data_IF_949147006189
#
_entry.id   IF_949147006189
#
_cell.length_a   1.000
_cell.length_b   1.000
_cell.length_c   1.000
_cell.angle_alpha   90.00
_cell.angle_beta   90.00
_cell.angle_gamma   90.00
#
_symmetry.space_group_name_H-M   'P 1'
#
loop_
_entity.id
_entity.type
_entity.pdbx_description
1 polymer ?
#
# COMPACT_ATOMS: atom_id res chain seq x y z
N UNK A 1 -9.78 28.41 40.69
CA UNK A 1 -10.34 27.39 40.48
C UNK A 1 -10.83 27.29 38.43
N UNK A 2 -9.58 28.44 38.16
CA UNK A 2 -9.98 28.95 36.49
C UNK A 2 -8.80 28.77 35.52
N UNK A 3 -7.88 28.20 35.75
CA UNK A 3 -5.93 28.11 35.38
C UNK A 3 -6.06 26.88 34.38
N UNK A 4 -7.08 25.66 34.18
CA UNK A 4 -6.96 24.54 33.12
C UNK A 4 -7.95 24.12 31.65
N UNK A 5 -8.30 25.13 31.77
CA UNK A 5 -8.82 25.34 30.46
C UNK A 5 -8.21 25.80 28.91
N UNK A 6 -7.10 26.84 29.00
CA UNK A 6 -6.47 26.92 28.35
C UNK A 6 -5.79 26.56 27.65
N UNK A 7 -4.72 26.00 27.92
CA UNK A 7 -3.93 24.87 27.33
C UNK A 7 -4.88 23.53 26.66
N UNK A 8 -5.87 23.17 26.93
CA UNK A 8 -6.74 22.27 26.10
C UNK A 8 -6.77 22.66 24.85
N UNK A 9 -7.66 24.03 24.68
CA UNK A 9 -7.91 24.84 23.14
C UNK A 9 -6.80 24.91 22.12
N UNK A 10 -5.28 25.02 22.76
CA UNK A 10 -4.10 25.36 21.94
C UNK A 10 -3.75 23.62 21.25
N UNK A 11 -4.09 22.84 22.25
CA UNK A 11 -3.48 21.28 21.63
C UNK A 11 -4.34 20.87 20.29
N UNK A 12 -6.12 21.31 20.80
CA UNK A 12 -6.86 20.72 19.60
C UNK A 12 -6.98 21.62 18.13
N UNK A 13 -6.09 23.24 18.35
CA UNK A 13 -6.10 23.95 17.03
C UNK A 13 -4.46 23.64 16.38
N UNK A 14 -3.50 22.72 16.90
CA UNK A 14 -2.33 22.06 16.15
C UNK A 14 -3.05 20.86 15.06
N UNK A 15 -4.28 20.14 15.62
CA UNK A 15 -4.60 19.37 15.19
C UNK A 15 -5.25 19.17 14.01
N UNK A 16 -5.90 20.56 13.54
CA UNK A 16 -6.73 20.89 12.33
C UNK A 16 -5.56 21.05 11.36
N UNK A 17 -4.38 21.84 11.15
CA UNK A 17 -3.83 22.56 10.23
C UNK A 17 -3.18 21.41 8.83
N UNK A 18 -3.96 20.17 9.14
CA UNK A 18 -3.29 19.15 7.84
C UNK A 18 -4.14 18.71 6.66
N UNK A 19 -5.54 19.47 6.57
CA UNK A 19 -6.51 18.77 5.57
C UNK A 19 -6.05 19.45 4.21
N UNK A 20 -5.67 20.26 3.39
CA UNK A 20 -5.18 20.69 2.35
C UNK A 20 -4.11 20.02 1.55
N UNK A 21 -4.85 19.21 1.22
CA UNK A 21 -4.20 18.44 -0.28
C UNK A 21 -2.44 18.37 -0.74
N UNK A 22 -1.44 18.49 0.66
CA UNK A 22 -0.23 18.43 -0.04
C UNK A 22 0.05 17.19 -0.59
N UNK A 23 0.23 17.20 -1.94
CA UNK A 23 0.88 16.07 -2.72
C UNK A 23 2.67 15.90 -3.25
N UNK A 24 3.36 15.02 -2.95
CA UNK A 24 4.47 15.18 -3.39
C UNK A 24 4.69 14.15 -4.62
N UNK A 25 5.79 14.29 -5.09
CA UNK A 25 5.94 13.72 -6.43
C UNK A 25 7.31 13.12 -6.00
N UNK A 26 7.64 11.94 -6.40
CA UNK A 26 8.93 11.73 -5.95
C UNK A 26 9.65 10.83 -6.97
N UNK A 27 10.99 11.26 -7.38
CA UNK A 27 11.58 10.92 -8.71
C UNK A 27 12.98 10.24 -8.07
N UNK A 28 13.04 8.88 -8.50
CA UNK A 28 14.39 7.97 -8.11
C UNK A 28 14.64 7.61 -9.59
N UNK A 29 16.11 8.16 -10.41
CA UNK A 29 15.95 8.09 -11.82
C UNK A 29 14.83 7.68 -12.65
N UNK A 30 14.60 6.39 -13.31
CA UNK A 30 13.21 6.68 -14.02
C UNK A 30 11.71 6.44 -13.32
N UNK A 31 11.98 5.79 -12.27
CA UNK A 31 10.90 5.99 -11.20
C UNK A 31 10.60 6.65 -10.91
N UNK A 32 8.84 7.23 -10.70
CA UNK A 32 8.24 7.85 -9.85
C UNK A 32 7.12 7.51 -9.26
N UNK A 33 6.79 7.78 -7.67
CA UNK A 33 5.68 7.97 -7.27
C UNK A 33 4.93 9.34 -6.93
N UNK A 34 3.76 9.39 -6.74
CA UNK A 34 3.58 9.96 -6.14
C UNK A 34 2.55 9.91 -5.03
N UNK A 35 2.60 10.97 -3.57
CA UNK A 35 2.44 10.73 -2.34
C UNK A 35 0.81 12.05 -1.99
N UNK A 36 -0.11 11.31 -1.44
CA UNK A 36 -0.93 12.31 -0.91
C UNK A 36 -1.46 12.67 0.01
N UNK A 37 -1.53 13.60 0.73
CA UNK A 37 -1.62 13.69 2.57
C UNK A 37 -3.26 13.40 2.71
N UNK A 38 -4.04 13.65 2.04
CA UNK A 38 -5.62 13.66 2.21
C UNK A 38 -5.80 12.03 2.00
N UNK A 39 -4.92 11.19 1.65
CA UNK A 39 -4.95 9.52 1.42
C UNK A 39 -3.70 8.99 2.54
N UNK A 40 -3.51 9.73 3.69
CA UNK A 40 -2.91 9.13 4.77
C UNK A 40 -1.65 9.11 4.21
N UNK A 41 -0.77 9.48 3.21
CA UNK A 41 0.92 9.47 2.21
C UNK A 41 0.57 8.36 1.63
N UNK A 42 -0.43 7.79 1.44
CA UNK A 42 -0.46 6.40 0.33
C UNK A 42 0.13 6.91 -0.93
N UNK A 43 0.54 5.50 -1.22
CA UNK A 43 1.01 5.70 -2.69
C UNK A 43 -0.51 6.02 -3.49
N UNK A 44 -0.48 6.72 -4.53
CA UNK A 44 -1.52 7.26 -5.42
C UNK A 44 -0.98 7.36 -6.88
N UNK A 45 0.21 6.59 -7.52
CA UNK A 45 0.43 6.63 -8.73
C UNK A 45 1.89 5.84 -8.28
N UNK A 46 2.44 5.16 -9.68
CA UNK A 46 4.11 4.41 -9.49
C UNK A 46 4.15 4.72 -11.28
N UNK A 47 5.18 5.48 -11.45
CA UNK A 47 5.40 5.58 -13.29
C UNK A 47 7.01 5.16 -13.16
N UNK A 48 7.68 4.40 -14.35
CA UNK A 48 8.31 4.26 -14.90
C UNK A 48 8.78 4.72 -16.07
N UNK A 49 10.01 5.19 -16.46
CA UNK A 49 10.44 6.53 -17.60
C UNK A 49 9.19 7.00 -18.41
N UNK A 50 8.37 7.72 -17.59
CA UNK A 50 7.21 8.26 -18.28
C UNK A 50 5.83 7.51 -18.23
N UNK A 51 5.86 6.29 -18.28
CA UNK A 51 4.94 5.45 -18.55
C UNK A 51 4.09 5.50 -17.07
N UNK A 52 2.80 5.70 -16.90
CA UNK A 52 2.12 5.15 -15.91
C UNK A 52 1.72 3.95 -15.83
N UNK A 53 2.61 3.05 -14.72
CA UNK A 53 2.33 1.55 -14.34
C UNK A 53 1.13 1.02 -13.54
N UNK A 54 0.61 2.20 -12.66
CA UNK A 54 -0.20 2.08 -11.16
C UNK A 54 -1.15 3.28 -11.78
N UNK A 55 -2.97 2.96 -11.82
CA UNK A 55 -3.90 4.04 -11.92
C UNK A 55 -3.81 5.30 -10.68
N UNK A 56 -3.12 6.10 -11.17
CA UNK A 56 -3.94 7.56 -10.28
C UNK A 56 -5.15 7.42 -10.12
N UNK A 57 -5.57 7.99 -8.80
CA UNK A 57 -6.84 7.79 -8.15
C UNK A 57 -7.48 6.49 -7.41
N UNK A 58 -6.68 5.65 -7.84
CA UNK A 58 -6.85 4.15 -6.93
C UNK A 58 -6.41 3.85 -5.83
N UNK A 59 -7.06 3.13 -4.93
CA UNK A 59 -6.75 3.02 -3.18
C UNK A 59 -5.35 2.34 -3.99
N UNK A 60 -4.89 2.76 -3.28
CA UNK A 60 -3.28 2.17 -2.83
C UNK A 60 -3.60 1.64 -0.90
N UNK A 61 -2.36 1.09 -0.85
CA UNK A 61 -2.11 1.00 0.74
C UNK A 61 -2.31 -0.58 1.59
N UNK A 62 -3.07 -0.15 3.00
CA UNK A 62 -3.78 -1.02 3.20
C UNK A 62 -4.94 -1.02 3.99
N UNK A 63 -5.59 -1.75 4.03
CA UNK A 63 -7.28 -2.10 4.25
C UNK A 63 -7.59 -3.01 5.38
N UNK A 64 -8.04 -2.88 6.37
CA UNK A 64 -9.28 -3.54 7.17
C UNK A 64 -10.93 -3.55 7.44
N UNK A 65 -10.76 -4.55 7.06
CA UNK A 65 -12.77 -4.85 7.34
C UNK A 65 -12.89 -5.50 8.59
N UNK A 66 -13.62 -4.92 9.49
CA UNK A 66 -14.29 -5.24 11.19
C UNK A 66 -16.13 -5.21 10.74
N UNK A 67 -16.07 -5.80 11.97
CA UNK A 67 -17.94 -5.76 11.87
C UNK A 67 -19.10 -4.43 11.57
N UNK A 68 -17.83 -3.49 12.18
CA UNK A 68 -18.52 -1.95 11.72
C UNK A 68 -18.08 -1.64 10.56
N UNK A 69 -17.72 -2.51 9.17
CA UNK A 69 -17.08 -1.97 7.87
C UNK A 69 -15.32 -1.82 7.63
N UNK A 70 -15.32 -1.11 6.70
CA UNK A 70 -14.27 -1.30 6.04
C UNK A 70 -13.20 0.10 6.60
N UNK A 71 -12.09 -0.14 7.19
CA UNK A 71 -10.86 1.11 7.97
C UNK A 71 -10.10 1.19 6.81
N UNK A 72 -8.98 2.20 6.38
CA UNK A 72 -7.85 2.62 6.07
C UNK A 72 -8.22 2.43 4.58
N UNK A 73 -6.87 3.29 3.82
CA UNK A 73 -7.26 3.64 2.28
C UNK A 73 -8.17 4.60 2.29
N UNK A 74 -8.20 4.78 3.00
CA UNK A 74 -9.38 6.15 2.32
C UNK A 74 -10.60 5.87 3.03
N UNK A 75 -11.26 4.71 3.05
CA UNK A 75 -12.65 4.11 3.75
C UNK A 75 -13.04 4.88 5.18
N UNK A 76 -13.51 5.36 5.19
CA UNK A 76 -14.27 5.92 6.53
C UNK A 76 -15.89 5.76 6.47
N UNK A 77 -16.09 4.63 6.54
CA UNK A 77 -17.63 3.90 7.01
C UNK A 77 -17.77 3.89 8.15
N UNK A 78 -19.15 4.47 8.96
CA UNK A 78 -19.58 4.92 9.71
C UNK A 78 -18.57 5.75 11.05
N UNK A 79 -17.89 6.59 9.95
CA UNK A 79 -17.08 8.01 10.27
C UNK A 79 -15.89 7.05 11.06
N UNK A 80 -15.63 6.19 11.23
CA UNK A 80 -14.26 5.39 11.04
C UNK A 80 -12.73 5.09 9.95
N UNK A 81 -12.21 6.15 10.21
CA UNK A 81 -11.08 5.99 9.39
C UNK A 81 -9.47 5.77 10.19
N UNK A 82 -8.56 5.48 9.44
CA UNK A 82 -7.52 5.40 9.26
C UNK A 82 -7.19 6.54 10.60
N UNK A 83 -6.25 6.08 11.71
CA UNK A 83 -5.67 7.51 12.36
C UNK A 83 -3.99 7.72 11.91
N UNK A 84 -3.38 8.95 11.56
CA UNK A 84 -2.16 8.73 11.38
C UNK A 84 -1.77 9.18 12.68
N UNK A 85 -0.73 8.57 13.18
CA UNK A 85 -0.01 8.92 14.65
C UNK A 85 1.76 9.89 13.81
N UNK A 86 2.19 8.82 13.03
CA UNK A 86 3.48 9.33 12.93
C UNK A 86 4.07 9.24 11.19
N UNK A 87 4.37 10.01 10.56
CA UNK A 87 4.97 10.09 9.12
C UNK A 87 6.51 11.07 9.01
N UNK A 88 7.16 9.94 8.59
CA UNK A 88 8.80 10.79 8.75
C UNK A 88 9.13 10.79 6.86
N UNK A 89 9.84 11.46 6.28
CA UNK A 89 9.81 11.40 4.47
C UNK A 89 11.96 11.48 4.97
N UNK A 90 12.25 10.80 3.69
CA UNK A 90 13.77 10.86 3.76
C UNK A 90 14.19 11.08 2.31
N UNK A 91 15.20 12.05 1.86
CA UNK A 91 15.21 11.68 0.57
C UNK A 91 17.15 11.62 0.88
N UNK A 92 17.92 10.83 0.18
CA UNK A 92 19.14 10.04 0.16
C UNK A 92 19.65 10.37 1.91
N UNK A 93 18.99 9.43 2.66
CA UNK A 93 19.12 9.31 4.20
C UNK A 93 18.71 11.24 5.38
N UNK A 94 18.40 12.23 4.71
CA UNK A 94 18.39 13.61 5.45
C UNK A 94 16.40 13.43 5.02
N UNK A 95 15.93 13.45 6.66
CA UNK A 95 14.89 13.68 6.95
C UNK A 95 14.52 15.01 6.59
N UNK A 96 13.01 15.18 5.77
CA UNK A 96 12.27 16.60 5.37
C UNK A 96 10.92 16.83 5.54
N UNK A 97 10.32 17.61 6.00
CA UNK A 97 9.04 18.12 5.76
C UNK A 97 8.43 18.15 4.71
N UNK A 98 7.35 17.63 4.25
CA UNK A 98 6.95 17.55 3.11
C UNK A 98 6.27 18.97 2.75
N UNK A 99 6.25 19.42 2.08
CA UNK A 99 5.59 20.94 1.43
C UNK A 99 3.85 20.51 1.31
N UNK A 100 3.47 21.79 1.96
CA UNK A 100 1.48 21.94 1.93
C UNK A 100 1.27 22.18 0.50
N UNK A 101 2.48 22.48 -0.77
CA UNK A 101 1.77 22.74 -1.85
C UNK A 101 2.42 21.00 -2.27
N UNK A 102 2.17 21.09 -4.38
CA UNK A 102 2.60 19.87 -5.02
C UNK A 102 4.26 20.25 -5.01
N UNK A 103 4.88 19.36 -4.84
CA UNK A 103 6.44 19.52 -4.78
C UNK A 103 7.03 18.34 -5.54
N UNK A 104 8.01 18.75 -6.21
CA UNK A 104 8.69 17.25 -7.03
C UNK A 104 9.66 16.87 -6.05
N UNK A 105 10.29 15.78 -5.53
CA UNK A 105 11.89 15.28 -4.79
C UNK A 105 12.68 14.32 -6.03
N UNK A 106 13.47 15.40 -6.28
CA UNK A 106 14.68 14.10 -6.87
C UNK A 106 15.28 13.34 -6.17
N UNK A 107 15.22 12.39 -6.02
CA UNK A 107 16.58 11.93 -4.88
C UNK A 107 17.23 10.50 -5.69
N UNK A 108 18.47 9.56 -4.92
CA UNK A 108 19.10 8.19 -5.36
C UNK A 108 18.09 7.74 -4.56
N UNK A 109 17.76 7.65 -3.56
CA UNK A 109 16.99 6.90 -2.68
C UNK A 109 15.67 7.62 -1.66
N UNK A 110 14.79 7.02 -1.50
CA UNK A 110 13.40 7.38 -1.04
C UNK A 110 13.13 6.41 -0.24
N UNK A 111 12.70 7.25 1.25
CA UNK A 111 12.14 6.20 2.48
C UNK A 111 10.84 7.09 3.09
N UNK A 112 9.41 6.50 2.95
CA UNK A 112 8.48 6.96 3.97
C UNK A 112 8.16 6.06 4.86
N UNK A 113 8.54 6.47 6.22
CA UNK A 113 8.38 5.90 7.26
C UNK A 113 6.92 6.18 7.76
N UNK A 114 5.70 5.50 8.03
CA UNK A 114 4.34 5.77 8.92
C UNK A 114 4.13 4.97 9.66
N UNK A 115 3.25 5.23 11.17
CA UNK A 115 2.55 4.42 11.57
C UNK A 115 1.50 4.99 11.86
N UNK A 116 0.50 3.96 11.84
CA UNK A 116 -1.17 4.85 11.59
C UNK A 116 -2.13 3.76 12.69
N UNK A 117 -2.98 3.95 12.82
CA UNK A 117 -3.80 2.86 13.30
C UNK A 117 -5.36 2.78 12.92
N UNK A 118 -6.00 1.37 12.46
CA UNK A 118 -6.81 1.22 11.45
C UNK A 118 -7.69 0.60 12.69
N UNK A 119 -8.53 0.68 13.35
CA UNK A 119 -9.24 0.62 14.46
C UNK A 119 -8.41 -0.15 15.55
N UNK A 120 -8.47 -1.34 15.82
CA UNK A 120 -7.87 -2.26 16.70
C UNK A 120 -6.13 -2.75 15.89
N UNK A 121 -5.71 -2.31 15.01
CA UNK A 121 -4.54 -2.43 14.67
C UNK A 121 -3.29 -1.37 14.13
N UNK A 122 -2.35 -1.47 15.10
CA UNK A 122 -1.64 -0.64 14.73
C UNK A 122 -0.75 -1.45 13.40
N UNK A 123 -0.39 -0.18 12.63
CA UNK A 123 0.40 -0.67 11.14
C UNK A 123 1.72 0.54 10.97
N UNK A 124 2.85 -0.16 11.52
CA UNK A 124 4.09 0.36 11.08
C UNK A 124 4.14 -0.04 9.53
N UNK A 125 4.29 1.24 8.76
CA UNK A 125 4.60 0.65 7.48
C UNK A 125 5.44 1.60 6.91
N UNK A 126 6.48 1.03 6.00
CA UNK A 126 7.88 1.58 5.45
C UNK A 126 7.79 1.50 3.95
N UNK A 127 7.58 2.29 2.99
CA UNK A 127 7.93 2.54 1.94
C UNK A 127 9.27 3.22 1.40
N UNK A 128 10.12 2.10 0.97
CA UNK A 128 11.65 2.92 0.21
C UNK A 128 11.29 2.98 -1.92
N UNK A 129 12.12 3.77 -1.98
CA UNK A 129 11.75 3.83 -3.67
C UNK A 129 13.58 4.23 -4.10
N UNK A 130 13.48 3.07 -5.12
CA UNK A 130 15.26 3.48 -5.95
C UNK A 130 14.94 3.10 -7.30
N UNK A 131 16.03 3.66 -8.50
CA UNK A 131 15.33 3.58 -9.56
C UNK A 131 15.24 1.78 -9.63
N UNK A 132 13.85 1.84 -10.71
CA UNK A 132 13.15 0.26 -10.88
C UNK A 132 12.72 0.22 -9.93
N UNK A 133 13.17 0.17 -8.37
CA UNK A 133 12.37 -0.62 -7.18
C UNK A 133 11.88 -0.03 -6.44
N UNK A 134 10.61 -0.42 -6.28
CA UNK A 134 9.67 0.12 -4.81
C UNK A 134 9.52 -1.34 -3.85
N UNK A 135 9.64 -0.90 -2.67
CA UNK A 135 9.79 -1.72 -1.29
C UNK A 135 8.59 -1.39 -0.22
N UNK A 136 7.86 -2.31 -0.20
CA UNK A 136 6.85 -1.88 0.75
C UNK A 136 7.04 -2.88 1.69
N UNK A 137 7.10 -2.39 3.46
CA UNK A 137 7.22 -3.55 4.45
C UNK A 137 6.33 -3.18 5.17
N UNK A 138 5.16 -3.43 5.54
CA UNK A 138 3.79 -3.54 7.20
C UNK A 138 3.90 -4.49 7.96
N UNK A 139 4.75 -4.06 9.17
CA UNK A 139 4.31 -4.63 10.54
C UNK A 139 2.58 -4.29 11.15
N UNK A 140 2.19 -5.23 11.66
CA UNK A 140 0.70 -4.81 12.06
C UNK A 140 0.93 -5.21 13.34
N UNK A 141 0.50 -4.92 14.48
CA UNK A 141 0.17 -5.40 15.96
C UNK A 141 -1.50 -5.14 16.57
N UNK A 142 -1.70 -6.23 16.85
CA UNK A 142 -3.11 -5.98 17.51
C UNK A 142 -3.01 -5.53 18.57
N UNK A 143 -3.89 -4.51 18.96
CA UNK A 143 -3.96 -3.64 19.81
C UNK A 143 -4.99 -3.94 21.17
N UNK A 144 -6.29 -5.16 20.29
CA UNK A 144 -7.26 -5.23 21.47
C UNK A 144 -7.39 -6.58 21.28
N UNK A 145 -7.96 -7.69 22.11
CA UNK A 145 -9.21 -8.66 21.10
C UNK A 145 -9.94 -8.21 19.77
N UNK A 146 -9.45 -8.87 19.17
CA UNK A 146 -10.56 -8.31 17.70
C UNK A 146 -10.89 -10.13 16.63
N UNK A 147 -12.01 -9.45 15.93
CA UNK A 147 -12.18 -9.79 14.66
C UNK A 147 -12.14 -9.52 13.11
N UNK A 148 -11.24 -9.83 12.34
CA UNK A 148 -10.86 -9.22 11.17
C UNK A 148 -11.85 -10.18 10.61
N UNK A 149 -12.75 -9.58 9.64
CA UNK A 149 -13.05 -10.19 8.03
C UNK A 149 -12.01 -10.20 7.18
N UNK A 150 -11.59 -9.14 7.16
CA UNK A 150 -10.34 -9.47 5.75
C UNK A 150 -9.71 -7.81 6.09
N UNK A 151 -8.17 -8.44 5.90
CA UNK A 151 -6.98 -7.77 5.42
C UNK A 151 -6.61 -7.81 4.40
N UNK A 152 -6.14 -6.48 3.58
CA UNK A 152 -5.61 -6.24 2.33
C UNK A 152 -4.48 -5.26 2.50
N UNK A 153 -3.00 -5.70 2.73
CA UNK A 153 -2.04 -4.86 2.59
C UNK A 153 -1.72 -4.55 0.92
N UNK A 154 -0.56 -3.71 0.69
CA UNK A 154 0.09 -3.97 -0.53
C UNK A 154 -0.80 -3.73 -1.79
N UNK A 155 -2.15 -3.09 -1.76
CA UNK A 155 -3.25 -2.97 -2.70
C UNK A 155 -2.35 -1.96 -3.82
N UNK A 156 -2.19 -2.41 -5.03
CA UNK A 156 -1.64 -2.08 -6.21
C UNK A 156 -2.56 -2.10 -7.79
N UNK A 157 -3.11 -0.96 -7.85
CA UNK A 157 -4.13 -0.97 -8.78
C UNK A 157 -3.30 -1.16 -10.85
N UNK A 158 -2.60 -2.16 -11.21
CA UNK A 158 -2.27 -1.61 -12.18
C UNK A 158 -2.80 -1.24 -13.43
N UNK A 159 -1.93 -0.38 -14.14
CA UNK A 159 -3.00 -0.03 -15.39
C UNK A 159 -3.13 -0.96 -16.72
N UNK A 160 -3.95 -1.15 -17.27
CA UNK A 160 -4.67 -1.85 -18.19
C UNK A 160 -3.57 -2.26 -19.46
N UNK A 161 -1.57 -1.58 -19.42
CA UNK A 161 -1.18 -1.84 -20.27
C UNK A 161 -0.82 -3.38 -20.18
N UNK A 162 -0.62 -3.55 -19.14
CA UNK A 162 -0.74 -4.95 -18.21
C UNK A 162 -1.86 -5.67 -18.73
N UNK A 163 -1.30 -6.60 -19.93
CA UNK A 163 -1.75 -7.51 -20.46
C UNK A 163 -2.09 -8.99 -19.95
N UNK A 164 -1.25 -8.94 -19.55
CA UNK A 164 -0.80 -10.67 -18.30
C UNK A 164 0.09 -10.88 -17.45
N UNK A 165 -0.08 -11.62 -16.79
CA UNK A 165 0.98 -11.90 -15.75
C UNK A 165 1.31 -13.54 -15.23
N UNK A 166 2.37 -13.90 -15.27
CA UNK A 166 3.31 -14.67 -14.58
C UNK A 166 2.99 -15.10 -12.98
N UNK A 167 2.55 -15.67 -12.10
CA UNK A 167 2.49 -16.07 -11.00
C UNK A 167 3.22 -17.13 -10.51
N UNK A 168 3.99 -17.29 -9.84
CA UNK A 168 4.92 -18.33 -9.22
C UNK A 168 5.01 -18.24 -7.70
N UNK A 169 4.56 -19.81 -7.95
CA UNK A 169 4.64 -20.05 -6.62
C UNK A 169 6.28 -20.91 -5.66
N UNK A 170 6.26 -21.15 -4.35
CA UNK A 170 7.12 -21.63 -3.68
C UNK A 170 8.30 -23.00 -4.02
N UNK A 171 7.02 -23.73 -4.22
CA UNK A 171 7.38 -25.70 -4.90
C UNK A 171 7.87 -25.01 -6.94
N UNK A 172 8.32 -23.73 -7.20
CA UNK A 172 8.28 -23.52 -8.20
C UNK A 172 7.53 -23.58 -9.57
N UNK A 173 6.33 -24.04 -9.21
CA UNK A 173 5.12 -23.91 -10.40
C UNK A 173 4.76 -22.64 -10.52
N UNK A 174 4.44 -22.19 -11.80
CA UNK A 174 4.11 -20.96 -12.52
C UNK A 174 2.54 -21.09 -13.12
N UNK A 175 1.74 -20.21 -12.81
CA UNK A 175 0.18 -19.88 -13.50
C UNK A 175 0.39 -18.56 -14.26
N UNK A 176 0.00 -19.01 -15.74
CA UNK A 176 -0.31 -17.51 -16.17
C UNK A 176 -1.80 -17.21 -16.21
N UNK A 177 -2.12 -15.64 -15.83
CA UNK A 177 -3.21 -14.82 -16.12
C UNK A 177 -3.14 -14.23 -17.13
N UNK A 178 -4.21 -14.38 -17.85
CA UNK A 178 -4.69 -13.56 -19.27
C UNK A 178 -5.55 -12.34 -18.80
N UNK A 179 -5.18 -11.07 -18.92
CA UNK A 179 -6.53 -10.62 -18.22
C UNK A 179 -7.35 -9.69 -19.30
N UNK A 180 -7.16 -10.25 -20.70
CA UNK A 180 -7.95 -9.93 -21.72
C UNK A 180 -9.01 -11.58 -21.60
N UNK A 181 -8.83 -12.42 -20.82
CA UNK A 181 -9.88 -13.49 -21.06
C UNK A 181 -10.53 -13.54 -19.34
N UNK A 182 -9.92 -12.85 -18.53
CA UNK A 182 -10.86 -12.72 -17.17
C UNK A 182 -11.77 -11.62 -17.47
N UNK A 183 -12.64 -12.45 -17.02
CA UNK A 183 -14.33 -11.63 -16.38
C UNK A 183 -14.09 -10.59 -15.63
N UNK A 184 -14.75 -9.21 -16.05
CA UNK A 184 -14.56 -7.85 -15.69
C UNK A 184 -15.13 -8.05 -13.86
N UNK A 185 -14.62 -7.75 -12.82
CA UNK A 185 -15.33 -7.95 -11.58
C UNK A 185 -14.76 -9.41 -11.16
N UNK A 186 -14.44 -9.82 -11.75
CA UNK A 186 -13.78 -11.01 -11.66
C UNK A 186 -13.08 -11.47 -10.74
N UNK A 187 -12.48 -12.23 -8.94
CA UNK A 187 -11.61 -12.17 -7.97
C UNK A 187 -11.06 -13.06 -7.89
N UNK A 188 -10.21 -13.71 -8.92
CA UNK A 188 -9.67 -15.05 -8.46
C UNK A 188 -8.63 -14.81 -7.09
N UNK A 189 -8.19 -15.74 -6.47
CA UNK A 189 -7.53 -16.21 -5.47
C UNK A 189 -6.58 -16.93 -5.60
N UNK A 190 -5.59 -16.32 -5.43
CA UNK A 190 -4.31 -17.31 -5.49
C UNK A 190 -3.38 -17.61 -4.19
N UNK A 191 -3.20 -18.64 -3.59
CA UNK A 191 -2.61 -19.12 -2.62
C UNK A 191 -1.23 -19.58 -2.70
N UNK A 192 -0.11 -18.96 -1.85
CA UNK A 192 1.33 -19.53 -1.99
C UNK A 192 1.97 -19.34 -3.13
N UNK A 193 1.88 -17.57 -3.48
CA UNK A 193 2.43 -17.23 -4.39
C UNK A 193 3.67 -16.56 -3.59
N UNK A 194 5.01 -16.99 -4.40
CA UNK A 194 6.04 -15.44 -3.74
C UNK A 194 6.31 -14.71 -4.95
N UNK A 195 5.90 -15.03 -6.26
CA UNK A 195 6.10 -13.78 -7.08
C UNK A 195 4.79 -13.63 -8.05
N UNK A 196 4.80 -12.57 -8.37
CA UNK A 196 3.98 -12.15 -9.80
C UNK A 196 4.72 -11.23 -10.76
N UNK A 197 4.45 -11.63 -11.97
CA UNK A 197 5.69 -10.33 -12.98
C UNK A 197 4.28 -10.39 -13.95
N UNK A 198 4.48 -9.44 -14.36
CA UNK A 198 3.12 -8.26 -14.69
C UNK A 198 3.84 -7.78 -16.18
N UNK A 199 3.38 -8.12 -17.74
CA UNK A 199 4.05 -7.60 -18.44
C UNK A 199 2.83 -6.68 -19.26
N UNK A 200 3.56 -5.89 -19.90
CA UNK A 200 3.38 -4.92 -20.75
C UNK A 200 3.75 -4.84 -22.10
N UNK A 201 3.73 -5.87 -23.14
CA UNK A 201 4.38 -5.95 -24.45
C UNK A 201 4.16 -5.07 -25.09
N UNK A 202 3.31 -3.95 -25.16
CA UNK A 202 3.58 -2.68 -26.02
C UNK A 202 4.95 -1.64 -25.89
N UNK A 203 4.56 -1.56 -24.12
CA UNK A 203 5.43 -0.91 -23.45
C UNK A 203 7.33 -1.75 -23.34
N UNK A 204 6.95 -2.88 -23.90
CA UNK A 204 8.31 -3.52 -23.34
C UNK A 204 8.95 -3.16 -21.97
N UNK A 205 8.00 -3.53 -20.86
CA UNK A 205 7.77 -3.40 -19.86
C UNK A 205 7.49 -5.00 -19.12
N UNK A 206 8.39 -5.15 -17.93
CA UNK A 206 7.48 -5.85 -16.76
C UNK A 206 8.14 -5.32 -15.61
N UNK A 207 6.77 -6.00 -14.76
CA UNK A 207 6.69 -5.44 -13.39
C UNK A 207 6.89 -6.48 -12.41
N UNK A 208 7.74 -7.05 -11.75
CA UNK A 208 7.90 -8.36 -10.84
C UNK A 208 7.54 -7.52 -9.02
N UNK A 209 6.10 -8.39 -8.66
CA UNK A 209 6.09 -7.97 -7.35
C UNK A 209 6.74 -9.58 -6.84
N UNK A 210 7.15 -9.22 -5.75
CA UNK A 210 8.16 -10.48 -4.66
C UNK A 210 7.58 -9.83 -3.61
N UNK A 211 7.15 -11.04 -2.86
CA UNK A 211 6.59 -11.42 -1.60
C UNK A 211 7.22 -12.05 -0.60
N UNK A 212 7.78 -11.31 0.58
CA UNK A 212 8.57 -11.80 1.51
C UNK A 212 7.91 -11.89 3.18
N UNK A 213 7.79 -13.07 3.19
CA UNK A 213 7.25 -13.32 4.74
C UNK A 213 8.09 -13.50 5.91
N UNK A 214 8.20 -12.31 6.85
CA UNK A 214 8.81 -11.71 7.82
C UNK A 214 8.59 -12.42 8.80
N UNK A 215 7.19 -12.72 9.02
CA UNK A 215 6.22 -12.96 10.63
C UNK A 215 5.02 -13.36 9.91
N UNK A 216 4.53 -14.33 9.83
CA UNK A 216 3.23 -14.42 8.92
C UNK A 216 1.97 -14.58 9.63
N UNK A 217 0.53 -14.05 9.78
CA UNK A 217 -0.50 -14.14 10.20
C UNK A 217 -0.76 -15.64 10.87
N UNK A 218 -0.32 -15.59 12.27
CA UNK A 218 -0.75 -16.75 13.37
C UNK A 218 -2.22 -17.66 12.26
N UNK A 219 -2.36 -19.24 11.90
CA UNK A 219 -3.37 -19.54 11.81
C UNK A 219 -4.03 -19.52 10.49
N UNK A 220 -3.43 -18.46 9.44
CA UNK A 220 -3.91 -18.13 8.34
C UNK A 220 -3.21 -18.43 7.01
N UNK A 221 -4.00 -18.42 6.25
CA UNK A 221 -3.14 -18.87 4.51
C UNK A 221 -3.73 -17.48 3.65
N UNK A 222 -2.24 -16.63 3.73
CA UNK A 222 -2.42 -15.90 2.61
C UNK A 222 -2.35 -16.05 1.28
N UNK A 223 -3.01 -15.16 0.53
CA UNK A 223 -3.72 -15.12 -0.61
C UNK A 223 -3.29 -13.85 -1.31
N UNK A 224 -2.85 -14.11 -2.76
CA UNK A 224 -3.08 -12.77 -3.40
C UNK A 224 -4.54 -13.08 -4.60
N UNK A 225 -4.77 -11.74 -4.27
CA UNK A 225 -6.27 -11.43 -5.30
C UNK A 225 -6.12 -10.88 -6.39
N UNK A 226 -6.29 -11.36 -7.49
CA UNK A 226 -6.74 -10.11 -8.94
C UNK A 226 -7.55 -9.87 -9.27
N UNK A 227 -8.06 -8.41 -9.46
CA UNK A 227 -9.06 -8.06 -9.60
C UNK A 227 -8.93 -7.57 -10.84
N UNK A 228 -9.81 -7.74 -12.04
CA UNK A 228 -9.57 -6.75 -13.44
C UNK A 228 -11.21 -6.19 -13.22
N UNK A 229 -10.91 -5.09 -12.72
CA UNK A 229 -11.97 -3.89 -12.83
C UNK A 229 -12.62 -3.44 -14.20
N UNK A 230 -11.20 -3.80 -15.45
CA UNK A 230 -11.58 -3.64 -16.63
C UNK A 230 -10.76 -2.25 -17.19
N UNK A 231 -10.73 -0.78 -16.28
CA UNK A 231 -10.23 -0.30 -15.75
C UNK A 231 -8.66 -0.18 -15.42
N UNK A 232 -8.79 -0.91 -14.03
CA UNK A 232 -7.43 -1.35 -13.91
C UNK A 232 -6.57 -3.13 -13.80
N UNK A 233 -6.22 -3.66 -13.14
CA UNK A 233 -5.66 -4.60 -13.07
C UNK A 233 -4.98 -5.08 -11.58
N UNK A 234 -6.01 -4.91 -10.93
CA UNK A 234 -5.75 -4.24 -9.36
C UNK A 234 -5.23 -5.81 -8.13
N UNK A 235 -4.24 -5.66 -7.47
CA UNK A 235 -3.50 -6.50 -6.67
C UNK A 235 -3.79 -6.28 -5.73
N UNK A 236 -4.17 -7.61 -4.99
CA UNK A 236 -4.53 -7.65 -2.91
C UNK A 236 -3.49 -8.47 -3.09
N UNK A 237 -2.98 -8.17 -1.58
CA UNK A 237 -1.82 -9.23 -0.45
C UNK A 237 -3.23 -9.31 0.32
N UNK A 238 -3.72 -10.50 0.74
CA UNK A 238 -4.57 -11.05 1.55
C UNK A 238 -4.10 -11.91 2.90
N UNK A 239 -3.33 -10.87 4.00
CA UNK A 239 -3.24 -12.17 4.91
C UNK A 239 -4.16 -12.78 6.08
N UNK A 240 -5.06 -12.13 6.20
CA UNK A 240 -6.31 -12.27 6.89
C UNK A 240 -7.79 -12.79 5.84
N UNK A 241 -7.70 -13.53 6.12
CA UNK A 241 -9.79 -13.62 5.75
C UNK A 241 -10.70 -14.17 6.86
N UNK A 242 -11.04 -13.83 7.77
CA UNK A 242 -12.26 -14.09 8.47
C UNK A 242 -11.16 -15.07 10.15
N UNK A 243 -10.27 -14.12 10.65
CA UNK A 243 -9.54 -14.79 12.29
C UNK A 243 -9.87 -13.85 13.20
N UNK A 244 -9.60 -14.09 14.25
CA UNK A 244 -10.01 -13.64 15.80
C UNK A 244 -8.29 -13.58 16.47
N UNK A 245 -7.87 -12.05 16.47
CA UNK A 245 -6.88 -12.09 17.24
C UNK A 245 -6.93 -11.56 18.40
N UNK A 246 -6.01 -11.97 19.03
CA UNK A 246 -5.24 -11.53 21.20
C UNK A 246 -4.50 -10.58 20.87
N UNK A 247 -5.24 -9.24 21.43
CA UNK A 247 -4.22 -8.19 21.62
C UNK A 247 -3.02 -8.65 22.46
N UNK A 248 -1.69 -7.67 21.45
CA UNK A 248 -0.58 -7.73 21.54
C UNK A 248 -0.07 -8.77 20.02
N UNK A 249 -0.56 -9.65 19.11
CA UNK A 249 -0.32 -10.80 18.51
C UNK A 249 0.20 -9.79 17.07
N UNK A 250 1.47 -10.31 16.59
CA UNK A 250 2.09 -9.57 15.53
C UNK A 250 1.78 -10.20 14.19
N UNK A 251 2.12 -10.12 12.86
CA UNK A 251 2.30 -10.54 12.13
C UNK A 251 3.19 -9.34 10.82
N UNK A 252 4.25 -9.41 9.90
CA UNK A 252 5.04 -8.93 9.22
C UNK A 252 5.18 -9.26 7.98
N UNK A 253 4.96 -8.43 7.19
CA UNK A 253 5.50 -8.63 5.19
C UNK A 253 5.83 -7.54 4.85
N UNK A 254 6.54 -8.10 3.30
CA UNK A 254 7.71 -7.07 2.55
C UNK A 254 7.18 -7.58 1.33
N UNK A 255 6.95 -6.38 0.55
CA UNK A 255 6.43 -6.64 -1.03
C UNK A 255 7.46 -5.60 -1.69
N UNK A 256 8.05 -6.11 -2.49
CA UNK A 256 9.26 -5.72 -3.58
C UNK A 256 8.54 -5.72 -4.93
N UNK A 257 8.71 -4.34 -5.72
CA UNK A 257 8.25 -4.58 -7.09
C UNK A 257 9.69 -3.74 -8.01
N UNK A 258 10.23 -4.77 -8.71
CA UNK A 258 10.76 -4.45 -9.32
C UNK A 258 10.37 -4.62 -11.03
N UNK A 259 10.72 -3.22 -11.49
CA UNK A 259 10.68 -2.92 -13.12
C UNK A 259 11.29 -2.88 -13.64
N UNK A 260 11.41 -3.32 -14.98
CA UNK A 260 12.57 -3.32 -16.15
C UNK A 260 12.33 -3.78 -17.20
N UNK A 261 13.28 -3.20 -18.81
CA UNK A 261 12.76 -3.28 -19.49
C UNK A 261 12.67 -4.83 -20.37
N UNK A 262 11.75 -5.03 -21.09
CA UNK A 262 11.44 -6.82 -21.59
C UNK A 262 13.15 -6.42 -22.80
N UNK A 263 13.62 -7.47 -22.40
CA UNK A 263 14.63 -7.66 -23.76
C UNK A 263 14.31 -8.62 -24.87
#
# INVERSE_FOLDING_TARGET
>A
MVMKFKYLIIFLAALFCCTLGAKQIVKCGDTSITLVSRHYWNLNSLDFAGINLCRNRSYFGNVARFNCGWVGSGHKENKIGETELKVQFFADGKEFVPSKKVKVIEAKNFELKKSSVLLDLLVEYTLTLEDGKLTERAKVTVLRDTELKLLYLFMHPWCPIFESAICKKADGSEENINFSEMKIKGVPSKTGLTNVTYFAPKEKLAATTTLNVIKAVPRGKAAFLFWNRGVDRKLYFQPVNKQKFKAGETFEYELTVTIGRMK
#
